data_IF_386788108150
#
_entry.id   IF_386788108150
#
_cell.length_a   1.000
_cell.length_b   1.000
_cell.length_c   1.000
_cell.angle_alpha   90.00
_cell.angle_beta   90.00
_cell.angle_gamma   90.00
#
_symmetry.space_group_name_H-M   'P 1'
#
loop_
_entity.id
_entity.type
_entity.pdbx_description
1 polymer ?
#
# COMPACT_ATOMS: atom_id res chain seq x y z
N UNK A 1 12.07 -17.56 -15.99
CA UNK A 1 12.42 -16.53 -16.79
C UNK A 1 11.24 -15.77 -16.80
N UNK A 2 11.45 -14.62 -17.43
CA UNK A 2 10.40 -13.64 -17.21
C UNK A 2 9.35 -14.12 -18.16
N UNK A 3 8.19 -13.85 -17.94
CA UNK A 3 6.94 -13.83 -18.17
C UNK A 3 6.21 -12.69 -18.91
N UNK A 4 6.71 -11.62 -19.66
CA UNK A 4 6.32 -10.17 -20.42
C UNK A 4 4.91 -10.51 -20.92
N UNK A 5 4.32 -11.74 -21.66
CA UNK A 5 3.53 -11.41 -22.32
C UNK A 5 2.16 -11.44 -21.03
N UNK A 6 2.52 -12.00 -20.06
CA UNK A 6 1.23 -12.12 -19.07
C UNK A 6 1.64 -10.70 -18.21
N UNK A 7 2.29 -9.84 -18.79
CA UNK A 7 2.72 -8.40 -17.63
C UNK A 7 1.14 -7.60 -17.15
N UNK A 8 1.31 -7.14 -15.90
CA UNK A 8 0.30 -6.51 -15.05
C UNK A 8 0.55 -5.01 -14.40
N UNK A 9 -0.51 -4.55 -14.74
CA UNK A 9 0.10 -3.16 -14.18
C UNK A 9 -0.55 -3.27 -12.83
N UNK A 10 -0.01 -2.64 -11.80
CA UNK A 10 -0.68 -2.67 -10.38
C UNK A 10 -1.45 -0.98 -10.16
N UNK A 11 -2.09 -0.54 -9.88
CA UNK A 11 -2.39 1.06 -9.24
C UNK A 11 -2.42 1.05 -8.15
N UNK A 12 -1.46 2.50 -7.91
CA UNK A 12 -0.78 2.60 -6.43
C UNK A 12 -1.27 4.23 -6.14
N UNK A 13 -1.65 4.44 -5.40
CA UNK A 13 -1.74 6.01 -4.65
C UNK A 13 -0.51 6.35 -4.69
N UNK A 14 0.42 5.73 -4.53
CA UNK A 14 1.69 6.65 -4.18
C UNK A 14 1.95 6.95 -5.79
N UNK A 15 2.96 8.46 -5.56
CA UNK A 15 3.33 9.09 -6.73
C UNK A 15 4.52 8.95 -6.67
N UNK A 16 5.79 8.78 -7.81
CA UNK A 16 6.99 9.22 -8.08
C UNK A 16 7.23 10.06 -8.45
N UNK A 17 8.33 11.24 -7.30
CA UNK A 17 8.80 12.32 -8.13
C UNK A 17 7.16 13.32 -8.14
N UNK A 18 6.37 13.21 -7.60
CA UNK A 18 5.26 13.85 -7.62
C UNK A 18 4.25 13.63 -8.71
N UNK A 19 4.70 12.57 -9.52
CA UNK A 19 4.28 11.61 -10.93
C UNK A 19 3.03 10.10 -10.41
N UNK A 20 2.06 10.20 -10.77
CA UNK A 20 1.27 9.30 -11.18
C UNK A 20 1.46 7.89 -11.97
N UNK A 21 1.67 6.80 -11.21
CA UNK A 21 1.62 5.74 -11.99
C UNK A 21 1.61 4.89 -11.79
N UNK A 22 1.81 3.32 -12.10
CA UNK A 22 2.02 1.93 -11.94
C UNK A 22 3.33 1.40 -11.55
N UNK A 23 3.05 0.09 -10.69
CA UNK A 23 3.91 -0.55 -10.39
C UNK A 23 3.48 -1.84 -11.63
N UNK A 24 4.85 -2.29 -11.79
CA UNK A 24 5.10 -2.78 -12.95
C UNK A 24 4.87 -4.64 -12.26
N UNK A 25 3.97 -5.82 -12.52
CA UNK A 25 3.85 -6.85 -12.28
C UNK A 25 4.02 -7.92 -13.67
N UNK A 26 5.58 -8.69 -13.06
CA UNK A 26 5.77 -9.51 -14.17
C UNK A 26 6.09 -10.93 -13.83
N UNK A 27 5.23 -11.93 -14.22
CA UNK A 27 5.26 -12.96 -13.48
C UNK A 27 6.64 -13.77 -14.25
N UNK A 28 7.47 -14.37 -13.32
CA UNK A 28 8.57 -15.14 -13.27
C UNK A 28 8.38 -16.56 -12.70
N UNK A 29 8.58 -17.33 -14.05
CA UNK A 29 8.44 -18.83 -14.51
C UNK A 29 9.56 -19.21 -13.70
N UNK A 30 9.15 -20.06 -12.60
CA UNK A 30 10.16 -20.77 -11.99
C UNK A 30 10.29 -22.11 -12.25
N UNK A 31 9.29 -22.92 -12.84
CA UNK A 31 8.98 -23.89 -14.06
C UNK A 31 7.96 -24.14 -14.87
N UNK A 32 7.64 -24.89 -15.86
CA UNK A 32 7.27 -25.24 -16.51
C UNK A 32 5.43 -24.84 -16.29
N UNK A 33 5.15 -25.25 -15.21
CA UNK A 33 3.76 -25.20 -14.18
C UNK A 33 3.75 -23.81 -13.57
N UNK A 34 4.51 -23.49 -13.18
CA UNK A 34 4.82 -22.56 -11.72
C UNK A 34 5.68 -21.43 -11.73
N UNK A 35 4.65 -20.16 -11.22
CA UNK A 35 5.69 -18.68 -11.36
C UNK A 35 5.12 -18.25 -9.91
N UNK A 36 5.70 -17.09 -9.98
CA UNK A 36 5.69 -16.28 -8.92
C UNK A 36 5.89 -15.04 -9.27
N UNK A 37 4.85 -13.74 -8.87
CA UNK A 37 4.47 -12.14 -9.54
C UNK A 37 5.59 -11.62 -8.94
N UNK A 38 6.25 -10.93 -9.68
CA UNK A 38 7.37 -9.98 -9.45
C UNK A 38 7.21 -8.55 -9.49
N UNK A 39 6.86 -7.62 -8.53
CA UNK A 39 7.11 -6.47 -8.98
C UNK A 39 8.36 -5.75 -8.89
N UNK A 40 8.58 -5.38 -10.29
CA UNK A 40 10.22 -5.08 -11.36
C UNK A 40 10.22 -3.72 -10.50
N UNK A 41 9.35 -2.48 -10.24
CA UNK A 41 9.51 -1.18 -10.27
C UNK A 41 8.12 -0.25 -10.88
N UNK A 42 8.50 0.87 -11.02
CA UNK A 42 7.33 1.72 -11.15
C UNK A 42 7.87 2.56 -12.53
N UNK A 43 6.23 2.64 -13.13
CA UNK A 43 5.91 3.34 -14.99
C UNK A 43 5.04 4.39 -14.72
N UNK A 44 5.88 5.62 -15.61
CA UNK A 44 4.53 6.82 -15.94
C UNK A 44 3.28 6.34 -16.26
N UNK A 45 2.42 6.71 -15.66
CA UNK A 45 0.20 6.58 -16.03
C UNK A 45 -0.01 6.39 -17.55
N UNK A 46 1.43 7.30 -18.08
CA UNK A 46 0.94 7.49 -19.92
C UNK A 46 1.11 5.70 -19.98
N UNK A 47 2.03 5.07 -19.70
CA UNK A 47 2.42 3.27 -20.11
C UNK A 47 1.19 2.73 -19.15
N UNK A 48 0.67 2.51 -19.90
CA UNK A 48 -1.09 1.98 -19.39
C UNK A 48 -1.49 0.79 -19.89
N UNK A 49 -0.30 0.41 -21.22
CA UNK A 49 -0.75 -0.58 -21.88
C UNK A 49 0.16 -1.89 -21.87
N UNK A 50 0.84 -2.80 -21.25
CA UNK A 50 1.25 -4.05 -21.14
C UNK A 50 1.19 -4.72 -22.14
N UNK A 51 2.31 -5.45 -22.52
CA UNK A 51 3.76 -5.38 -22.04
C UNK A 51 4.54 -4.22 -22.49
N UNK A 52 4.66 -3.11 -21.53
CA UNK A 52 5.48 -1.91 -21.03
C UNK A 52 6.72 -2.04 -22.23
N UNK A 53 6.28 -1.62 -23.45
CA UNK A 53 7.75 -1.67 -24.77
C UNK A 53 8.99 -1.44 -23.75
N UNK A 54 8.92 0.20 -23.30
CA UNK A 54 9.75 1.06 -22.41
C UNK A 54 10.73 0.09 -21.37
N UNK A 55 10.02 -0.39 -20.81
CA UNK A 55 10.16 -1.67 -19.34
C UNK A 55 10.29 -2.77 -19.92
N UNK A 56 10.69 -3.27 -21.09
CA UNK A 56 10.53 -5.17 -21.09
C UNK A 56 11.69 -5.41 -20.18
N UNK A 57 11.69 -6.41 -19.71
CA UNK A 57 12.46 -7.50 -18.84
C UNK A 57 13.89 -8.05 -19.88
N UNK A 58 14.86 -8.31 -19.05
CA UNK A 58 15.76 -8.72 -19.70
C UNK A 58 15.56 -10.41 -19.90
N UNK A 59 15.86 -10.65 -21.37
CA UNK A 59 15.42 -11.93 -21.84
C UNK A 59 16.30 -13.50 -21.30
N UNK A 60 15.85 -14.54 -20.99
CA UNK A 60 16.43 -15.71 -20.41
C UNK A 60 16.25 -15.69 -18.97
N UNK A 61 17.35 -16.42 -18.25
CA UNK A 61 17.57 -17.05 -16.82
C UNK A 61 18.10 -15.24 -16.48
N UNK A 62 17.45 -15.23 -15.10
CA UNK A 62 17.06 -13.99 -14.12
C UNK A 62 17.69 -14.52 -12.51
N UNK A 63 18.71 -13.91 -12.30
CA UNK A 63 18.72 -14.29 -10.65
C UNK A 63 18.33 -12.85 -9.79
N UNK A 64 17.27 -13.13 -9.10
CA UNK A 64 16.90 -11.69 -8.61
C UNK A 64 16.99 -11.97 -7.10
N UNK A 65 17.31 -10.44 -6.46
CA UNK A 65 16.93 -10.15 -5.00
C UNK A 65 16.18 -9.52 -4.91
N UNK A 66 14.89 -9.59 -3.74
CA UNK A 66 14.23 -8.67 -3.37
C UNK A 66 13.87 -8.82 -2.07
N UNK A 67 12.02 -8.77 -1.84
CA UNK A 67 11.64 -8.76 -0.54
C UNK A 67 10.15 -9.23 -0.30
N UNK A 68 10.18 -10.87 -0.28
CA UNK A 68 8.88 -11.37 -0.25
C UNK A 68 7.81 -10.89 0.02
N UNK A 69 6.98 -9.96 -0.41
CA UNK A 69 5.35 -9.75 -0.05
C UNK A 69 4.61 -10.81 -0.13
N UNK A 70 3.22 -10.87 1.30
CA UNK A 70 2.34 -11.56 1.06
C UNK A 70 1.27 -10.64 -0.23
N UNK A 71 0.56 -11.82 -0.85
CA UNK A 71 -0.31 -10.94 -1.73
C UNK A 71 -1.34 -10.05 -1.19
N UNK A 72 -1.63 -8.85 -1.60
CA UNK A 72 -2.73 -8.23 -1.49
C UNK A 72 -4.24 -8.76 -1.93
N UNK A 73 -5.17 -9.29 -1.46
CA UNK A 73 -6.43 -9.73 -1.90
C UNK A 73 -7.99 -8.20 -1.58
N UNK A 74 -8.85 -8.46 -2.49
CA UNK A 74 -9.72 -7.56 -2.15
C UNK A 74 -10.54 -7.36 -0.48
N UNK A 75 -10.66 -6.62 0.06
CA UNK A 75 -11.14 -6.90 1.28
C UNK A 75 -12.58 -7.06 1.13
N UNK A 76 -13.20 -8.23 2.14
CA UNK A 76 -14.48 -9.27 1.90
C UNK A 76 -15.47 -7.74 3.25
N UNK A 77 -16.41 -7.96 3.38
CA UNK A 77 -17.40 -7.84 4.36
C UNK A 77 -18.01 -5.83 3.76
N UNK A 78 -18.59 -5.25 4.88
CA UNK A 78 -19.45 -4.52 4.85
C UNK A 78 -18.54 -3.45 4.37
N UNK A 79 -17.61 -3.00 4.50
CA UNK A 79 -16.63 -1.54 4.06
C UNK A 79 -16.06 -2.45 2.52
N UNK A 80 -16.40 -3.47 1.38
CA UNK A 80 -15.79 -3.91 0.25
C UNK A 80 -16.11 -2.63 -0.69
N UNK A 81 -17.15 -2.53 -0.46
CA UNK A 81 -18.08 -1.54 -1.21
C UNK A 81 -17.21 -0.32 -1.86
N UNK A 82 -16.36 0.01 -0.71
CA UNK A 82 -15.80 1.49 -0.62
C UNK A 82 -14.32 1.15 -1.67
N UNK A 83 -13.77 -0.20 -1.54
CA UNK A 83 -12.59 -0.34 -2.19
C UNK A 83 -12.57 -0.27 -3.53
N UNK A 84 -11.29 -0.29 -3.97
CA UNK A 84 -10.97 -0.63 -5.61
C UNK A 84 -11.70 -1.63 -6.57
N UNK A 85 -12.19 -1.33 -7.71
CA UNK A 85 -12.82 -2.83 -8.18
C UNK A 85 -11.86 -2.99 -9.36
N UNK A 86 -11.46 -4.55 -9.36
CA UNK A 86 -11.78 -4.55 -10.71
C UNK A 86 -12.13 -5.12 -11.97
N UNK A 87 -12.10 -5.01 -12.95
CA UNK A 87 -13.04 -5.37 -14.10
C UNK A 87 -13.35 -6.51 -13.93
N UNK A 88 -14.12 -7.20 -14.25
CA UNK A 88 -14.68 -8.59 -15.36
C UNK A 88 -13.79 -9.17 -16.10
N UNK A 89 -13.19 -10.51 -16.26
CA UNK A 89 -12.58 -11.17 -17.63
C UNK A 89 -10.86 -10.65 -17.72
N UNK A 90 -10.45 -10.68 -18.48
CA UNK A 90 -8.94 -10.32 -18.27
C UNK A 90 -8.83 -9.52 -18.01
N UNK A 91 -7.73 -8.75 -17.27
CA UNK A 91 -6.84 -7.86 -16.54
C UNK A 91 -5.39 -7.58 -16.99
N UNK A 92 -5.55 -6.45 -17.31
CA UNK A 92 -4.19 -5.82 -17.49
C UNK A 92 -3.70 -4.77 -16.48
N UNK A 93 -4.91 -4.24 -16.17
CA UNK A 93 -4.64 -3.22 -14.72
C UNK A 93 -5.03 -3.80 -13.59
N UNK A 94 -4.99 -3.84 -12.46
CA UNK A 94 -5.02 -4.47 -11.00
C UNK A 94 -4.89 -3.74 -9.88
N UNK A 95 -5.63 -3.72 -9.04
CA UNK A 95 -5.98 -3.06 -7.68
C UNK A 95 -5.18 -3.63 -6.93
N UNK A 96 -5.05 -5.01 -6.34
CA UNK A 96 -4.79 -5.80 -6.33
C UNK A 96 -3.60 -7.17 -6.39
N UNK A 97 -2.79 -8.04 -5.70
CA UNK A 97 -2.07 -8.95 -6.16
C UNK A 97 -2.31 -10.15 -5.77
N UNK A 98 -3.45 -10.52 -5.57
CA UNK A 98 -4.42 -11.43 -5.53
C UNK A 98 -4.07 -12.42 -6.64
N UNK A 99 -3.34 -13.25 -6.63
CA UNK A 99 -2.43 -14.48 -7.13
C UNK A 99 -3.88 -15.14 -7.54
N UNK A 100 -4.63 -15.74 -6.88
CA UNK A 100 -5.49 -16.34 -7.33
C UNK A 100 -6.67 -15.87 -8.40
N UNK A 101 -6.63 -15.12 -8.26
CA UNK A 101 -7.45 -14.01 -9.54
C UNK A 101 -6.38 -13.93 -10.32
N UNK A 102 -5.45 -13.33 -10.51
CA UNK A 102 -4.06 -13.10 -11.87
C UNK A 102 -4.29 -14.60 -12.44
N UNK A 103 -3.63 -15.51 -11.29
CA UNK A 103 -3.22 -16.69 -12.18
C UNK A 103 -4.60 -17.67 -12.98
N UNK A 104 -5.78 -16.73 -13.13
CA UNK A 104 -7.01 -17.69 -13.90
C UNK A 104 -6.28 -17.27 -15.53
N UNK A 105 -5.96 -16.61 -15.70
CA UNK A 105 -5.90 -15.79 -16.96
C UNK A 105 -4.08 -16.00 -17.69
N UNK A 106 -4.00 -17.15 -16.95
CA UNK A 106 -2.18 -17.20 -16.60
C UNK A 106 -2.15 -18.94 -17.30
N UNK A 107 -1.29 -19.43 -18.28
CA UNK A 107 -1.34 -21.06 -18.37
C UNK A 107 -0.18 -21.63 -16.71
N UNK A 108 0.00 -21.59 -15.97
CA UNK A 108 0.55 -22.00 -14.95
C UNK A 108 -0.19 -21.39 -13.47
N UNK A 109 0.35 -21.78 -12.79
CA UNK A 109 -0.08 -21.76 -11.21
C UNK A 109 0.83 -20.63 -10.28
N UNK A 110 0.17 -19.06 -10.32
CA UNK A 110 0.85 -18.59 -9.60
C UNK A 110 0.92 -18.90 -8.15
N UNK A 111 2.27 -18.78 -7.52
CA UNK A 111 2.20 -19.03 -5.89
C UNK A 111 1.60 -17.92 -5.33
N UNK A 112 0.94 -18.13 -4.01
CA UNK A 112 0.43 -17.04 -3.45
C UNK A 112 1.53 -16.01 -2.48
N UNK A 113 2.09 -15.50 -3.62
CA UNK A 113 3.26 -14.83 -2.97
C UNK A 113 3.89 -13.28 -4.01
N UNK A 114 4.58 -12.52 -3.82
CA UNK A 114 4.93 -11.54 -4.68
C UNK A 114 6.48 -10.66 -4.29
N UNK A 115 7.09 -10.70 -4.89
CA UNK A 115 8.74 -10.44 -4.96
C UNK A 115 8.31 -9.17 -5.09
N UNK A 116 8.72 -7.95 -3.85
CA UNK A 116 9.40 -7.03 -4.59
C UNK A 116 10.66 -6.64 -4.87
N UNK A 117 10.90 -6.32 -6.40
CA UNK A 117 12.80 -6.48 -7.38
C UNK A 117 13.38 -5.30 -6.02
N UNK A 118 14.65 -5.97 -5.85
CA UNK A 118 15.73 -4.86 -5.23
C UNK A 118 17.00 -4.72 -6.24
N UNK A 119 16.83 -5.87 -7.32
CA UNK A 119 18.42 -6.00 -7.78
C UNK A 119 17.85 -7.61 -8.77
N UNK A 120 18.64 -7.40 -9.92
CA UNK A 120 18.39 -8.51 -10.82
C UNK A 120 19.81 -8.75 -11.82
N UNK A 121 20.24 -10.01 -12.29
CA UNK A 121 20.93 -10.04 -12.78
C UNK A 121 20.66 -11.37 -14.42
N UNK A 122 20.60 -10.97 -15.26
CA UNK A 122 21.18 -9.38 -16.29
C UNK A 122 20.06 -8.43 -15.65
N UNK A 123 20.62 -6.88 -15.27
CA UNK A 123 20.66 -5.76 -15.07
C UNK A 123 19.36 -5.57 -16.34
N UNK A 124 18.61 -4.26 -15.87
CA UNK A 124 17.35 -3.71 -16.40
C UNK A 124 18.40 -2.92 -17.53
N UNK A 125 18.03 -3.01 -19.02
CA UNK A 125 18.88 -2.66 -20.35
C UNK A 125 18.18 -0.99 -20.45
N UNK A 126 16.82 -0.52 -19.58
CA UNK A 126 16.02 0.45 -19.91
C UNK A 126 16.12 1.26 -18.56
N UNK A 127 15.84 2.59 -18.50
CA UNK A 127 15.94 3.32 -17.41
C UNK A 127 14.82 3.01 -16.84
N UNK A 128 13.30 2.03 -16.81
CA UNK A 128 12.54 1.57 -17.06
C UNK A 128 12.46 0.42 -16.84
N UNK A 129 11.46 -0.36 -15.64
CA UNK A 129 10.88 0.69 -14.49
C UNK A 129 12.00 1.22 -13.65
N UNK A 130 11.05 2.39 -12.85
CA UNK A 130 12.27 2.71 -12.26
C UNK A 130 12.20 2.08 -10.95
N UNK A 131 13.12 2.22 -10.11
CA UNK A 131 13.48 1.00 -8.84
C UNK A 131 12.01 1.43 -7.74
N UNK A 132 11.53 0.14 -7.25
CA UNK A 132 10.58 0.42 -6.19
C UNK A 132 11.27 1.14 -5.14
N UNK A 133 11.09 2.57 -4.78
CA UNK A 133 11.48 3.08 -3.53
C UNK A 133 11.39 2.15 -2.31
N UNK A 134 12.46 2.53 -1.27
CA UNK A 134 12.28 1.96 -0.09
C UNK A 134 11.26 2.45 0.60
N UNK A 135 10.53 1.66 1.67
CA UNK A 135 9.64 2.29 2.26
C UNK A 135 10.35 3.06 2.87
N UNK A 136 9.92 4.58 3.09
CA UNK A 136 10.70 5.52 3.63
C UNK A 136 9.71 5.69 4.94
N UNK A 137 10.26 5.03 6.10
CA UNK A 137 10.00 5.09 7.04
C UNK A 137 10.03 6.71 7.96
N UNK A 138 9.60 7.87 6.71
CA UNK A 138 9.08 8.86 7.51
C UNK A 138 7.88 8.64 8.25
N UNK A 139 8.33 8.77 9.77
CA UNK A 139 7.43 9.16 10.71
C UNK A 139 6.80 10.60 10.25
N UNK A 140 4.93 10.68 9.85
CA UNK A 140 4.96 11.58 9.56
C UNK A 140 5.02 12.42 10.98
N UNK A 141 4.30 13.79 10.79
CA UNK A 141 4.10 14.92 12.23
C UNK A 141 3.33 14.13 13.08
N UNK A 142 3.26 12.68 13.44
CA UNK A 142 2.67 12.31 14.92
C UNK A 142 3.20 13.22 15.87
N UNK A 143 4.27 13.33 16.23
CA UNK A 143 4.75 14.96 17.12
C UNK A 143 3.20 15.95 17.22
N UNK A 144 2.83 16.27 15.91
CA UNK A 144 2.13 17.36 16.12
C UNK A 144 0.46 16.64 16.51
N UNK A 145 0.18 15.62 16.45
CA UNK A 145 -0.92 15.27 16.58
C UNK A 145 -0.58 14.72 18.20
N UNK A 146 0.03 14.17 18.73
CA UNK A 146 0.69 13.67 20.14
C UNK A 146 0.47 15.10 20.79
N UNK A 147 1.14 16.49 20.84
CA UNK A 147 0.75 17.70 21.28
C UNK A 147 -0.49 18.05 21.65
N UNK A 148 -1.13 17.83 20.07
CA UNK A 148 -2.98 18.18 20.25
C UNK A 148 -3.69 17.27 21.48
N UNK A 149 -3.45 16.23 21.48
CA UNK A 149 -4.43 15.50 22.14
C UNK A 149 -3.33 15.61 24.18
N UNK A 150 -2.27 15.50 23.95
CA UNK A 150 -2.16 16.13 25.42
C UNK A 150 -2.61 17.73 25.92
N UNK A 151 -2.89 18.48 24.82
CA UNK A 151 -3.14 19.76 24.81
C UNK A 151 -4.71 20.01 25.16
N UNK A 152 -5.35 18.67 24.89
CA UNK A 152 -7.00 18.49 25.19
C UNK A 152 -6.79 17.42 26.40
N UNK A 153 -6.15 16.53 26.97
CA UNK A 153 -5.88 16.10 28.15
C UNK A 153 -6.08 17.14 29.00
N UNK A 154 -4.85 18.04 29.22
CA UNK A 154 -4.33 19.09 29.68
C UNK A 154 -5.61 20.65 30.18
N UNK A 155 -6.40 20.59 28.72
CA UNK A 155 -7.64 21.60 28.99
C UNK A 155 -8.92 21.00 29.81
N UNK A 156 -9.02 19.79 29.64
CA UNK A 156 -9.77 18.81 29.94
C UNK A 156 -9.53 18.49 32.02
N UNK A 157 -8.68 18.13 32.20
CA UNK A 157 -7.80 18.76 33.81
C UNK A 157 -8.11 19.58 34.29
N UNK A 158 -7.47 20.93 33.69
CA UNK A 158 -8.04 22.51 34.11
C UNK A 158 -9.56 21.83 34.52
N UNK A 159 -10.24 22.55 33.33
CA UNK A 159 -11.35 22.78 33.18
C UNK A 159 -12.23 21.58 34.30
N UNK A 160 -12.22 20.24 34.20
CA UNK A 160 -12.48 19.59 35.20
C UNK A 160 -12.34 20.02 37.17
N UNK A 161 -10.84 20.35 36.93
CA UNK A 161 -10.45 20.65 38.45
C UNK A 161 -11.16 21.83 38.89
N UNK A 162 -11.49 23.46 37.82
CA UNK A 162 -12.19 24.34 37.94
C UNK A 162 -13.64 23.85 38.33
N UNK A 163 -14.39 23.33 37.80
CA UNK A 163 -15.69 22.46 38.01
C UNK A 163 -15.88 21.52 39.04
N UNK A 164 -15.01 20.98 39.63
CA UNK A 164 -14.99 20.33 41.20
C UNK A 164 -15.19 21.50 42.04
N UNK A 165 -13.70 22.23 41.86
CA UNK A 165 -13.81 23.79 42.74
C UNK A 165 -15.03 24.56 42.98
N UNK A 166 -15.38 25.02 41.69
CA UNK A 166 -16.68 25.56 42.00
C UNK A 166 -17.98 24.89 42.19
N UNK A 167 -18.26 23.99 42.36
CA UNK A 167 -19.29 22.73 42.80
C UNK A 167 -19.22 22.71 44.50
N UNK A 168 -17.90 22.24 44.81
CA UNK A 168 -17.70 22.64 46.03
C UNK A 168 -17.67 24.04 47.35
N UNK A 169 -17.63 25.17 46.27
CA UNK A 169 -17.75 26.72 46.85
C UNK A 169 -18.94 26.74 46.79
N UNK A 170 -19.90 26.26 45.99
CA UNK A 170 -21.23 26.77 45.82
C UNK A 170 -21.92 25.97 46.89
N UNK A 171 -21.62 24.77 47.42
CA UNK A 171 -22.27 24.25 48.12
C UNK A 171 -22.06 24.66 49.72
N UNK A 172 -20.89 25.17 49.81
CA UNK A 172 -20.89 25.50 51.36
C UNK A 172 -21.46 27.57 51.34
N UNK A 173 -21.69 27.58 50.42
CA UNK A 173 -22.84 29.20 50.41
C UNK A 173 -24.26 29.08 50.34
N UNK A 174 -24.55 27.32 49.88
CA UNK A 174 -26.03 27.05 50.16
C UNK A 174 -26.41 26.74 51.23
N UNK A 175 -25.71 26.13 52.52
CA UNK A 175 -26.06 26.03 53.51
C UNK A 175 -26.07 27.03 54.65
N UNK A 176 -25.53 28.03 54.76
CA UNK A 176 -25.13 29.49 55.44
C UNK A 176 -26.48 29.46 55.45
N UNK A 177 -27.42 30.06 54.35
CA UNK A 177 -29.03 30.14 54.20
C UNK A 177 -29.92 29.82 54.45
N UNK A 178 -29.91 28.17 54.70
CA UNK A 178 -30.77 27.50 55.84
C UNK A 178 -31.41 27.20 56.98
N UNK A 179 -30.22 28.10 57.74
CA UNK A 179 -30.35 28.08 59.40
C UNK A 179 -30.85 29.30 59.47
N UNK A 180 -31.19 30.17 59.65
CA UNK A 180 -31.69 31.54 59.71
C UNK A 180 -33.06 31.67 59.05
#
# INVERSE_FOLDING_TARGET
EYDSSHELLLRTADNYNEQPGYYLLTPLKLSENEAILVKRGWVPFDLNEPPVADALPPEGQVALDGVVLLETVRPTGFLSSLTPRDPPGELKITAYTDTGRLGQQMPYQLLPLVLELKSQEPSQATPLPLANEEPSFSNGPHLGYAIQWFSFVIIGVIGYSFLLLSLVRNQSRGSSKRSS
#
